data_IF_934737824230
#
_entry.id   IF_934737824230
#
_cell.length_a   1.000
_cell.length_b   1.000
_cell.length_c   1.000
_cell.angle_alpha   90.00
_cell.angle_beta   90.00
_cell.angle_gamma   90.00
#
_symmetry.space_group_name_H-M   'P 1'
#
loop_
_entity.id
_entity.type
_entity.pdbx_description
1 polymer ?
#
# COMPACT_ATOMS: atom_id res chain seq x y z
N UNK A 1 -19.40 1.57 -16.89
CA UNK A 1 -19.23 2.82 -16.34
C UNK A 1 -19.63 3.10 -14.91
N UNK A 2 -18.26 2.67 -14.01
CA UNK A 2 -18.68 3.09 -12.70
C UNK A 2 -17.70 4.35 -12.44
N UNK A 3 -18.22 5.68 -12.10
CA UNK A 3 -17.32 6.80 -11.67
C UNK A 3 -16.72 6.14 -10.36
N UNK A 4 -15.61 6.61 -10.47
CA UNK A 4 -15.02 6.46 -9.01
C UNK A 4 -15.09 7.86 -8.65
N UNK A 5 -15.84 7.94 -7.42
CA UNK A 5 -15.98 9.08 -6.65
C UNK A 5 -14.87 9.10 -5.84
N UNK A 6 -14.18 10.47 -6.07
CA UNK A 6 -12.97 10.72 -4.96
C UNK A 6 -13.69 12.73 -5.01
N UNK A 7 -13.50 12.82 -3.94
CA UNK A 7 -14.21 14.31 -3.69
C UNK A 7 -12.93 14.95 -3.89
N UNK A 8 -12.60 16.09 -4.50
CA UNK A 8 -11.48 17.25 -4.48
C UNK A 8 -10.70 17.19 -2.86
N UNK A 9 -9.58 16.99 -2.83
CA UNK A 9 -8.84 17.66 -2.05
C UNK A 9 -8.92 18.80 -1.72
N UNK A 10 -9.96 18.97 -0.49
CA UNK A 10 -10.89 20.57 -0.34
C UNK A 10 -9.38 20.61 0.85
N UNK A 11 -8.73 21.68 1.05
CA UNK A 11 -7.40 22.26 1.91
C UNK A 11 -8.35 22.97 3.42
N UNK A 12 -8.46 21.87 4.21
CA UNK A 12 -9.01 22.09 5.19
C UNK A 12 -8.17 21.63 6.65
N UNK A 13 -7.36 23.06 7.03
CA UNK A 13 -6.76 23.02 8.50
C UNK A 13 -5.32 22.01 7.86
N UNK A 14 -4.55 23.09 8.73
CA UNK A 14 -3.02 22.32 9.44
C UNK A 14 -3.27 21.28 10.24
N UNK A 15 -3.31 20.35 9.17
CA UNK A 15 -3.57 19.35 10.43
C UNK A 15 -1.85 18.67 10.52
N UNK A 16 -1.77 19.06 11.93
CA UNK A 16 -0.47 18.78 12.97
C UNK A 16 -0.31 17.16 12.78
N UNK A 17 0.35 16.27 11.47
CA UNK A 17 0.80 15.28 11.51
C UNK A 17 2.06 15.11 11.95
N UNK A 18 2.98 14.66 13.19
CA UNK A 18 4.54 14.53 13.36
C UNK A 18 4.55 13.55 12.09
N UNK A 19 5.03 14.31 10.75
CA UNK A 19 5.76 13.23 9.80
C UNK A 19 7.02 12.75 9.78
N UNK A 20 7.23 11.55 9.68
CA UNK A 20 8.43 10.57 10.82
C UNK A 20 9.76 10.93 9.75
N UNK A 21 10.56 10.61 10.48
CA UNK A 21 11.67 10.51 9.84
C UNK A 21 12.05 9.42 9.16
N UNK A 22 13.15 8.80 8.35
CA UNK A 22 12.86 8.38 7.49
C UNK A 22 13.67 6.74 8.21
N UNK A 23 12.74 5.61 8.54
CA UNK A 23 12.84 4.27 8.73
C UNK A 23 12.15 3.32 7.91
N UNK A 24 12.75 2.05 7.55
CA UNK A 24 12.91 0.92 7.08
C UNK A 24 11.41 0.19 7.37
N UNK A 25 10.09 0.11 6.67
CA UNK A 25 9.27 -0.88 7.02
C UNK A 25 9.36 -2.23 7.62
N UNK A 26 9.11 -3.35 8.31
CA UNK A 26 9.70 -4.01 9.02
C UNK A 26 8.26 -5.53 9.02
N UNK A 27 7.28 -4.43 9.21
CA UNK A 27 6.02 -5.51 9.48
C UNK A 27 4.61 -4.70 8.94
N UNK A 28 4.01 -4.86 8.20
CA UNK A 28 2.55 -4.73 7.77
C UNK A 28 1.46 -5.48 8.40
N UNK A 29 0.29 -4.63 9.26
CA UNK A 29 -0.94 -4.98 9.92
C UNK A 29 -1.83 -4.68 9.23
N UNK A 30 -2.91 -5.11 9.23
CA UNK A 30 -4.47 -4.97 8.52
C UNK A 30 -4.99 -6.14 9.66
N UNK A 31 -5.61 -5.44 10.85
CA UNK A 31 -6.55 -6.47 10.98
C UNK A 31 -8.07 -6.49 11.06
N UNK A 32 -8.56 -5.80 10.35
CA UNK A 32 -9.81 -5.75 9.31
C UNK A 32 -10.25 -6.81 8.54
N UNK A 33 -8.68 -7.42 7.39
CA UNK A 33 -8.38 -8.13 7.11
C UNK A 33 -7.86 -9.65 7.55
N UNK A 34 -7.29 -9.22 8.94
CA UNK A 34 -6.25 -10.48 9.17
C UNK A 34 -4.74 -10.68 8.60
N UNK A 35 -4.34 -9.61 7.92
CA UNK A 35 -2.97 -9.38 7.65
C UNK A 35 -1.71 -9.25 8.63
N UNK A 36 -0.99 -10.18 8.33
CA UNK A 36 0.10 -9.94 9.54
C UNK A 36 1.54 -9.72 8.79
N UNK A 37 2.49 -9.87 8.36
CA UNK A 37 3.55 -10.16 7.39
C UNK A 37 4.71 -8.87 7.77
N UNK A 38 6.16 -9.72 7.14
CA UNK A 38 7.19 -9.19 7.35
C UNK A 38 7.43 -7.91 6.46
N UNK A 39 7.53 -7.24 6.04
CA UNK A 39 7.91 -6.23 4.67
C UNK A 39 9.29 -6.11 4.64
N UNK A 40 9.74 -6.65 3.36
CA UNK A 40 11.40 -6.71 2.47
C UNK A 40 10.92 -5.39 1.78
N UNK A 41 12.96 -5.00 1.97
CA UNK A 41 12.80 -4.19 -0.08
C UNK A 41 12.55 -4.95 -0.71
N UNK A 42 12.10 -4.16 -2.00
CA UNK A 42 11.63 -4.49 -3.10
C UNK A 42 12.25 -3.23 -4.34
N UNK A 43 12.34 -4.11 -5.67
CA UNK A 43 12.48 -3.06 -6.97
C UNK A 43 12.06 -3.43 -8.00
N UNK A 44 11.76 -2.70 -9.12
CA UNK A 44 11.30 -3.01 -10.11
C UNK A 44 12.14 -4.39 -11.07
N UNK A 45 11.64 -5.46 -11.64
CA UNK A 45 11.80 -5.63 -12.66
C UNK A 45 12.31 -4.73 -13.97
N UNK A 46 13.09 -5.70 -14.85
CA UNK A 46 12.72 -5.12 -16.37
C UNK A 46 12.73 -4.49 -16.96
N UNK A 47 11.16 -4.64 -17.72
CA UNK A 47 10.08 -3.77 -17.76
C UNK A 47 9.20 -2.71 -16.97
N UNK A 48 10.46 -2.43 -15.82
CA UNK A 48 9.53 -1.04 -14.84
C UNK A 48 8.52 -1.25 -13.88
N UNK A 49 7.91 -2.77 -14.13
CA UNK A 49 6.86 -3.04 -12.99
C UNK A 49 7.29 -3.28 -11.59
N UNK A 50 6.70 -3.66 -10.65
CA UNK A 50 7.16 -3.74 -9.22
C UNK A 50 7.70 -5.14 -9.10
N UNK A 51 8.84 -5.83 -8.69
CA UNK A 51 9.03 -6.55 -8.24
C UNK A 51 8.88 -7.51 -6.74
N UNK A 52 7.71 -8.24 -6.68
CA UNK A 52 7.36 -9.08 -5.39
C UNK A 52 8.06 -10.08 -5.06
N UNK A 53 8.64 -10.66 -5.98
CA UNK A 53 9.32 -11.83 -6.01
C UNK A 53 8.58 -13.20 -6.73
N UNK A 54 8.46 -14.03 -6.27
CA UNK A 54 7.99 -15.35 -6.33
C UNK A 54 6.66 -15.49 -5.78
N UNK A 55 5.33 -15.52 -6.74
CA UNK A 55 4.18 -15.62 -5.74
C UNK A 55 3.66 -16.86 -5.17
N UNK A 56 4.21 -17.44 -3.87
CA UNK A 56 4.00 -18.08 -3.52
C UNK A 56 3.14 -17.43 -2.22
N UNK A 57 2.26 -18.73 -1.73
CA UNK A 57 1.10 -18.27 -0.43
C UNK A 57 1.74 -17.63 0.53
N UNK A 58 2.91 -17.83 1.33
CA UNK A 58 3.78 -17.39 2.29
C UNK A 58 4.36 -16.50 1.61
N UNK A 59 4.62 -15.91 0.41
CA UNK A 59 5.71 -14.62 0.09
C UNK A 59 5.25 -13.47 1.09
N UNK A 60 5.75 -12.63 1.86
CA UNK A 60 5.68 -11.34 2.25
C UNK A 60 5.29 -10.42 1.35
N UNK A 61 4.68 -9.30 1.63
CA UNK A 61 4.44 -8.08 1.43
C UNK A 61 6.11 -7.03 1.15
N UNK A 62 6.08 -5.97 -0.06
CA UNK A 62 7.31 -5.42 -0.05
C UNK A 62 7.36 -4.32 -0.45
N UNK A 63 8.03 -3.19 0.30
CA UNK A 63 7.85 -1.86 0.41
C UNK A 63 8.94 -1.65 -0.69
N UNK A 64 8.33 -0.82 -2.09
CA UNK A 64 9.07 -0.07 -2.96
C UNK A 64 10.38 0.88 -2.76
N UNK A 65 11.40 0.38 -2.33
CA UNK A 65 12.77 0.97 -2.25
C UNK A 65 13.15 2.67 -2.41
N UNK A 66 12.25 2.38 -3.35
CA UNK A 66 12.31 4.25 -4.14
C UNK A 66 11.43 4.66 -3.78
N UNK A 67 10.51 4.88 -3.50
CA UNK A 67 8.87 5.14 -2.77
C UNK A 67 10.01 6.29 -0.89
N UNK A 68 9.53 7.08 -0.66
CA UNK A 68 9.45 7.45 0.68
C UNK A 68 9.29 6.27 1.41
N UNK A 69 9.74 6.35 2.81
CA UNK A 69 9.25 5.24 3.73
C UNK A 69 7.82 5.74 4.57
N UNK A 70 7.11 4.45 4.76
CA UNK A 70 6.13 4.79 5.71
C UNK A 70 5.72 5.46 6.77
N UNK A 71 5.08 6.64 6.26
CA UNK A 71 4.89 8.00 7.15
C UNK A 71 5.67 9.04 7.02
N UNK A 72 6.82 8.99 6.39
CA UNK A 72 7.54 10.36 5.08
C UNK A 72 6.59 10.88 4.62
N UNK A 73 7.18 12.26 4.27
CA UNK A 73 6.29 13.12 3.41
C UNK A 73 6.26 12.41 2.18
N UNK A 74 5.11 12.02 1.30
CA UNK A 74 5.34 11.77 0.29
C UNK A 74 4.11 10.01 0.09
N UNK A 75 4.64 9.46 -1.17
CA UNK A 75 3.69 8.76 -1.38
C UNK A 75 4.47 7.37 -1.23
N UNK A 76 4.30 6.35 0.16
CA UNK A 76 4.84 5.34 0.60
C UNK A 76 4.23 3.89 -0.21
N UNK A 77 5.19 3.21 -0.94
CA UNK A 77 4.42 2.17 -1.82
C UNK A 77 4.52 0.91 -1.16
N UNK A 78 3.55 -0.30 -0.55
CA UNK A 78 3.67 -1.52 -0.64
C UNK A 78 2.90 -2.46 -1.34
N UNK A 79 3.73 -3.55 -2.09
CA UNK A 79 3.30 -4.29 -3.01
C UNK A 79 3.48 -6.00 -2.64
N UNK A 80 2.17 -6.79 -2.93
CA UNK A 80 2.19 -8.20 -2.59
C UNK A 80 1.31 -8.58 -3.81
N UNK A 81 0.93 -9.97 -3.41
CA UNK A 81 0.52 -11.33 -3.89
C UNK A 81 -0.82 -11.19 -3.75
N UNK A 82 -1.33 -11.43 -4.96
CA UNK A 82 -3.10 -11.66 -4.61
C UNK A 82 -3.47 -13.19 -4.58
N UNK A 83 -2.74 -13.58 -5.03
CA UNK A 83 -2.76 -15.15 -5.16
C UNK A 83 -1.47 -16.19 -5.35
N UNK A 84 -1.22 -17.06 -4.67
CA UNK A 84 -0.37 -18.00 -4.93
C UNK A 84 -0.08 -18.71 -6.82
N UNK A 85 0.80 -19.09 -7.04
CA UNK A 85 1.36 -19.70 -8.50
C UNK A 85 0.13 -21.01 -8.53
N UNK A 86 -0.14 -21.66 -7.53
CA UNK A 86 -1.16 -22.78 -7.19
C UNK A 86 -2.34 -22.71 -6.80
N UNK A 87 -2.94 -21.38 -6.78
CA UNK A 87 -4.17 -20.79 -6.85
C UNK A 87 -4.44 -20.58 -5.49
N UNK A 88 -3.60 -20.74 -4.79
CA UNK A 88 -3.52 -20.51 -3.12
C UNK A 88 -4.00 -18.96 -3.10
N UNK A 89 -4.75 -18.44 -1.97
CA UNK A 89 -4.86 -17.40 -1.24
C UNK A 89 -3.32 -16.72 -0.59
N UNK A 90 -2.78 -15.13 -1.45
CA UNK A 90 -1.13 -14.94 -0.69
C UNK A 90 -1.99 -13.51 -0.03
N UNK A 91 -0.81 -13.06 0.86
CA UNK A 91 -0.61 -11.90 1.84
C UNK A 91 -1.86 -10.79 1.48
N UNK A 92 -2.43 -10.35 -0.08
CA UNK A 92 -3.03 -9.52 0.13
C UNK A 92 -4.22 -9.99 -0.82
N UNK A 93 -4.72 -11.29 -0.76
CA UNK A 93 -5.71 -11.57 -1.67
C UNK A 93 -7.15 -11.10 -0.90
N UNK A 94 -7.10 -10.52 0.28
CA UNK A 94 -8.18 -10.04 1.25
C UNK A 94 -8.38 -8.34 1.26
N UNK A 95 -7.35 -7.75 0.28
CA UNK A 95 -7.39 -6.18 0.64
C UNK A 95 -8.60 -5.59 -0.04
N UNK A 96 -9.39 -6.50 -1.47
CA UNK A 96 -10.98 -6.24 -1.58
C UNK A 96 -12.02 -5.97 -0.55
N UNK A 97 -11.43 -6.63 0.54
CA UNK A 97 -12.32 -6.55 1.55
C UNK A 97 -12.32 -5.10 2.45
N UNK A 98 -11.36 -4.29 2.25
CA UNK A 98 -11.32 -3.51 3.20
C UNK A 98 -12.34 -1.88 2.95
N UNK A 99 -12.40 -1.07 3.64
CA UNK A 99 -13.51 -0.26 3.68
C UNK A 99 -12.83 1.04 3.73
N UNK A 100 -12.92 2.24 3.61
CA UNK A 100 -12.63 3.84 4.16
C UNK A 100 -12.60 3.81 5.95
N UNK A 101 -11.70 3.99 6.00
CA UNK A 101 -10.83 4.06 7.44
C UNK A 101 -10.85 2.96 8.33
N UNK A 102 -10.66 1.83 7.82
CA UNK A 102 -10.03 0.42 7.76
C UNK A 102 -8.12 1.10 8.46
N UNK A 103 -7.78 0.79 9.66
CA UNK A 103 -6.41 0.79 10.09
C UNK A 103 -5.42 -0.31 9.53
N UNK A 104 -4.77 0.46 8.80
CA UNK A 104 -3.10 -0.06 8.46
C UNK A 104 -2.55 0.36 9.24
N UNK A 105 -1.47 -0.62 9.91
CA UNK A 105 -0.31 0.05 11.18
C UNK A 105 0.72 -0.85 10.32
N UNK A 106 2.00 0.28 9.90
CA UNK A 106 3.03 -0.05 9.60
C UNK A 106 4.59 0.01 10.63
N UNK A 107 4.82 -1.40 11.09
CA UNK A 107 5.98 -1.29 12.48
C UNK A 107 7.46 -1.20 11.49
N UNK A 108 8.24 0.03 11.97
CA UNK A 108 9.34 0.55 11.93
C UNK A 108 10.79 0.24 12.15
N UNK A 109 12.39 0.01 11.54
CA UNK A 109 13.38 -0.55 12.53
C UNK A 109 13.73 0.40 13.17
N UNK A 110 13.26 1.94 13.54
CA UNK A 110 13.05 2.67 14.34
C UNK A 110 12.35 2.49 15.56
N UNK A 111 11.41 1.36 15.45
CA UNK A 111 10.33 1.35 16.93
C UNK A 111 9.51 2.06 16.59
N UNK A 112 9.30 2.36 15.69
CA UNK A 112 8.22 3.66 15.49
C UNK A 112 7.03 3.25 14.94
N UNK A 113 5.57 3.83 14.94
CA UNK A 113 4.53 2.72 13.98
C UNK A 113 3.89 3.71 13.50
N UNK A 114 4.19 3.91 12.01
CA UNK A 114 3.37 4.59 11.42
C UNK A 114 1.61 4.46 11.10
N UNK A 115 1.02 5.00 11.47
CA UNK A 115 -0.77 4.59 11.40
C UNK A 115 -1.29 5.31 10.25
N UNK A 116 -2.34 4.44 9.31
CA UNK A 116 -3.05 4.95 8.28
C UNK A 116 -4.26 4.50 8.53
N UNK A 117 -5.49 5.24 7.81
CA UNK A 117 -6.54 5.06 7.57
C UNK A 117 -6.65 4.66 5.92
N UNK A 118 -7.32 3.49 5.69
CA UNK A 118 -7.85 3.46 4.48
C UNK A 118 -8.87 4.37 3.19
N UNK A 119 -8.60 5.42 2.89
CA UNK A 119 -9.15 6.52 2.43
C UNK A 119 -10.01 6.05 0.79
N UNK A 120 -9.72 4.88 0.41
CA UNK A 120 -10.44 4.11 -1.05
C UNK A 120 -10.09 3.34 -1.76
N UNK A 121 -10.32 2.59 -2.31
CA UNK A 121 -10.17 0.87 -2.88
C UNK A 121 -10.23 1.14 -4.70
N UNK A 122 -9.29 1.42 -5.68
CA UNK A 122 -9.64 0.92 -6.91
C UNK A 122 -9.14 -0.34 -7.66
N UNK A 123 -9.84 -1.05 -8.57
CA UNK A 123 -9.72 -2.14 -9.12
C UNK A 123 -9.38 -2.01 -10.95
N UNK A 124 -8.02 -1.87 -11.26
CA UNK A 124 -7.44 -1.72 -12.18
C UNK A 124 -7.28 -2.32 -13.00
N UNK A 125 -7.11 -2.54 -14.29
CA UNK A 125 -6.56 -3.78 -15.27
C UNK A 125 -4.97 -3.76 -15.42
N UNK A 126 -4.85 -4.83 -14.76
CA UNK A 126 -3.11 -5.20 -14.77
C UNK A 126 -2.57 -4.69 -16.23
N UNK A 127 -1.39 -3.24 -16.09
CA UNK A 127 -0.37 -2.67 -16.91
C UNK A 127 -1.62 -1.00 -17.47
N UNK A 128 -2.76 -0.95 -16.58
CA UNK A 128 -3.77 0.13 -16.75
C UNK A 128 -3.51 1.12 -15.34
N UNK A 129 -2.22 0.65 -14.60
CA UNK A 129 -2.65 1.64 -13.13
C UNK A 129 -2.57 2.95 -13.23
N UNK A 130 -3.33 3.59 -12.40
CA UNK A 130 -3.04 4.87 -12.51
C UNK A 130 -1.95 5.54 -12.17
N UNK A 131 -0.84 5.58 -12.78
CA UNK A 131 0.58 5.87 -12.33
C UNK A 131 1.13 7.16 -11.55
N UNK A 132 -0.15 7.71 -11.51
CA UNK A 132 0.63 9.04 -10.35
C UNK A 132 -0.29 8.67 -8.68
N UNK A 133 -1.31 8.08 -9.16
CA UNK A 133 -1.61 7.67 -7.79
C UNK A 133 -1.08 6.15 -7.07
N UNK A 134 -0.37 5.50 -8.20
CA UNK A 134 0.37 4.36 -7.83
C UNK A 134 2.06 4.78 -7.18
N UNK A 135 2.47 5.71 -8.24
CA UNK A 135 4.08 6.24 -8.01
C UNK A 135 4.15 7.42 -8.19
N UNK A 136 3.00 8.37 -8.34
CA UNK A 136 3.11 10.32 -8.34
C UNK A 136 3.88 10.68 -6.82
N UNK A 137 3.94 11.89 -7.08
CA UNK A 137 4.50 12.69 -5.45
C UNK A 137 3.25 12.49 -5.06
N UNK A 138 3.35 13.16 -3.76
CA UNK A 138 2.35 13.55 -2.89
C UNK A 138 2.99 14.43 -1.97
N UNK A 139 2.33 15.53 -1.43
CA UNK A 139 2.19 16.70 -0.67
C UNK A 139 1.88 16.36 0.94
N UNK A 140 1.65 15.00 1.06
CA UNK A 140 1.55 14.17 2.47
C UNK A 140 2.23 13.00 2.41
N UNK A 141 2.16 12.97 3.49
CA UNK A 141 2.24 11.25 4.01
C UNK A 141 1.15 10.33 3.69
N UNK A 142 1.36 9.54 2.83
CA UNK A 142 0.31 8.58 2.79
C UNK A 142 1.14 7.30 2.24
N UNK A 143 0.08 6.46 1.99
CA UNK A 143 0.09 5.04 1.67
C UNK A 143 -0.78 4.15 0.53
N UNK A 144 0.07 3.45 -0.42
CA UNK A 144 -0.49 2.88 -1.18
C UNK A 144 0.00 1.41 -1.14
N UNK A 145 -1.07 0.70 -1.37
CA UNK A 145 -1.54 -1.06 -1.38
C UNK A 145 -1.63 -1.11 -2.86
N UNK A 146 -0.37 -2.01 -3.06
CA UNK A 146 -0.77 -2.61 -4.35
C UNK A 146 -0.73 -4.11 -4.98
N UNK A 147 -1.64 -4.41 -5.17
CA UNK A 147 -1.64 -5.97 -5.90
C UNK A 147 -0.94 -6.24 -6.89
N UNK A 148 -0.28 -7.81 -7.13
CA UNK A 148 0.69 -7.50 -8.04
C UNK A 148 0.44 -9.10 -8.74
N UNK A 149 0.07 -9.82 -9.54
CA UNK A 149 0.05 -11.18 -9.64
C UNK A 149 -1.68 -11.41 -9.43
N UNK A 150 -2.18 -12.53 -9.77
CA UNK A 150 -3.56 -12.99 -10.10
C UNK A 150 -3.72 -13.31 -11.41
N UNK A 151 -5.20 -14.90 -11.57
CA UNK A 151 -5.06 -15.24 -12.86
C UNK A 151 -6.50 -13.76 -13.39
N UNK A 152 -6.85 -12.60 -13.23
CA UNK A 152 -7.87 -12.50 -13.13
C UNK A 152 -7.26 -10.83 -13.79
N UNK A 153 -6.06 -10.74 -14.44
CA UNK A 153 -5.87 -9.31 -15.21
C UNK A 153 -5.82 -8.30 -14.52
N UNK A 154 -6.29 -7.98 -13.52
CA UNK A 154 -6.67 -6.78 -12.35
C UNK A 154 -5.66 -6.79 -11.14
N UNK A 155 -4.99 -5.12 -10.83
CA UNK A 155 -4.37 -5.00 -9.60
C UNK A 155 -5.60 -4.04 -8.89
N UNK A 156 -5.46 -4.56 -7.50
CA UNK A 156 -6.14 -4.14 -6.26
C UNK A 156 -5.49 -2.79 -6.32
N UNK A 157 -5.59 -1.22 -5.61
CA UNK A 157 -5.16 -0.25 -5.48
C UNK A 157 -5.33 0.08 -4.11
N UNK A 158 -4.93 0.35 -2.93
CA UNK A 158 -5.62 0.94 -2.02
C UNK A 158 -4.75 1.95 -1.82
N UNK A 159 -5.51 3.40 -1.34
CA UNK A 159 -4.59 4.26 -0.81
C UNK A 159 -5.16 4.55 0.42
N UNK A 160 -3.74 5.18 1.69
CA UNK A 160 -4.31 5.46 3.28
C UNK A 160 -3.81 6.88 3.43
N UNK A 161 -3.85 7.39 4.17
CA UNK A 161 -3.40 8.57 4.39
C UNK A 161 -3.01 8.23 6.24
N UNK A 162 -2.01 8.82 6.47
CA UNK A 162 -1.27 8.72 7.95
C UNK A 162 -2.51 9.88 8.74
N UNK A 163 -2.82 9.03 10.04
CA UNK A 163 -3.43 9.84 10.77
C UNK A 163 -2.89 10.46 11.94
N UNK A 164 -3.13 11.10 12.77
CA UNK A 164 -2.58 11.73 13.58
C UNK A 164 -1.75 11.01 14.17
N UNK A 165 -0.81 11.41 15.44
CA UNK A 165 -0.30 10.86 16.19
C UNK A 165 -0.25 11.59 17.48
N UNK A 166 -0.41 10.81 18.48
CA UNK A 166 -0.67 11.07 19.96
C UNK A 166 0.80 11.31 20.61
#
# INVERSE_FOLDING_TARGET
MTESYFPPATAAGVRNFRVFGPSMPVRLEIPAIGVSTPVAPIGLRADGTIDVGPSLGDAPAGWYKQSPTPGEMGSSLIAGHAGAADGAPAVFFRLRLLRPGDRIAVRRADHSVARFAVVGIGIYPTGALPDDQVYGPSDQPTLTLLTVGGEQDRSLVVSARLLPQD
#
